data_IF_173952322929
#
_entry.id   IF_173952322929
#
_cell.length_a   1.000
_cell.length_b   1.000
_cell.length_c   1.000
_cell.angle_alpha   90.00
_cell.angle_beta   90.00
_cell.angle_gamma   90.00
#
_symmetry.space_group_name_H-M   'P 1'
#
loop_
_entity.id
_entity.type
_entity.pdbx_description
1 polymer ?
#
# COMPACT_ATOMS: atom_id res chain seq x y z
N UNK A 1 7.49 -22.30 5.12
CA UNK A 1 6.78 -20.54 5.71
C UNK A 1 5.87 -20.35 4.13
N UNK A 2 4.95 -20.23 4.20
CA UNK A 2 4.26 -19.66 2.79
C UNK A 2 3.81 -18.41 2.89
N UNK A 3 3.73 -17.62 2.34
CA UNK A 3 3.20 -16.55 2.08
C UNK A 3 1.93 -16.43 2.09
N UNK A 4 1.43 -15.94 3.12
CA UNK A 4 -0.50 -15.92 3.16
C UNK A 4 -0.55 -15.36 2.84
N UNK A 5 -0.35 -13.58 2.49
CA UNK A 5 -0.64 -12.61 1.36
C UNK A 5 0.23 -11.55 0.76
N UNK A 6 -0.41 -10.81 -0.09
CA UNK A 6 0.49 -9.50 -0.36
C UNK A 6 0.17 -8.60 -0.26
N UNK A 7 0.81 -6.99 -0.38
CA UNK A 7 0.23 -5.83 -0.15
C UNK A 7 1.41 -5.28 -1.25
N UNK A 8 0.63 -4.51 -2.06
CA UNK A 8 1.55 -3.75 -3.22
C UNK A 8 1.03 -1.81 -2.91
N UNK A 9 2.18 -0.96 -3.22
CA UNK A 9 2.15 0.58 -3.09
C UNK A 9 1.15 1.00 -4.39
N UNK A 10 0.56 1.74 -4.47
CA UNK A 10 -0.40 2.47 -5.53
C UNK A 10 -0.26 3.87 -5.25
N UNK A 11 -0.07 4.59 -6.53
CA UNK A 11 -0.17 5.96 -6.50
C UNK A 11 -2.00 6.32 -6.16
N UNK A 12 -2.14 7.01 -5.32
CA UNK A 12 -3.58 7.94 -4.85
C UNK A 12 -3.06 9.43 -4.87
N UNK A 13 -4.46 9.74 -5.35
CA UNK A 13 -4.99 11.27 -5.51
C UNK A 13 -5.59 11.66 -4.88
N UNK A 14 -5.84 12.83 -4.09
CA UNK A 14 -7.17 13.52 -3.13
C UNK A 14 -8.45 13.52 -4.02
N UNK A 15 -9.06 13.47 -2.76
CA UNK A 15 -10.63 13.57 -3.92
C UNK A 15 -10.81 14.53 -4.33
N UNK A 16 -11.44 14.33 -5.94
CA UNK A 16 -11.48 15.02 -7.05
C UNK A 16 -9.93 15.50 -7.57
N UNK A 17 -9.18 14.48 -7.32
CA UNK A 17 -8.12 14.78 -8.37
C UNK A 17 -7.16 16.22 -8.42
N UNK A 18 -7.25 17.00 -7.44
CA UNK A 18 -6.72 18.66 -7.71
C UNK A 18 -5.38 18.56 -8.68
N UNK A 19 -5.06 18.09 -8.55
CA UNK A 19 -3.27 17.49 -9.06
C UNK A 19 -3.59 17.28 -10.78
N UNK A 20 -4.65 16.83 -10.76
CA UNK A 20 -4.72 15.98 -11.88
C UNK A 20 -4.02 15.35 -13.07
N UNK A 21 -3.18 14.14 -12.03
CA UNK A 21 -2.87 13.14 -12.09
C UNK A 21 -3.28 12.01 -12.13
N UNK A 22 -3.21 11.42 -13.51
CA UNK A 22 -4.09 10.12 -14.00
C UNK A 22 -2.84 8.73 -14.83
N UNK A 23 -1.77 9.66 -14.31
CA UNK A 23 -1.03 8.49 -14.60
C UNK A 23 0.79 8.17 -14.02
N UNK A 24 1.00 7.38 -13.34
CA UNK A 24 2.96 7.84 -12.91
C UNK A 24 3.73 8.91 -13.77
N UNK A 25 3.53 8.73 -14.92
CA UNK A 25 4.42 9.77 -16.01
C UNK A 25 3.57 11.64 -15.28
N UNK A 26 2.34 11.68 -15.15
CA UNK A 26 2.18 13.20 -14.90
C UNK A 26 2.38 13.53 -14.06
N UNK A 27 3.23 12.91 -12.89
CA UNK A 27 4.25 13.46 -11.83
C UNK A 27 5.51 14.37 -12.20
N UNK A 28 5.80 13.95 -13.58
CA UNK A 28 7.26 14.74 -13.69
C UNK A 28 6.59 16.19 -14.25
N UNK A 29 5.49 16.48 -14.75
CA UNK A 29 4.87 17.56 -14.79
C UNK A 29 3.70 18.44 -13.94
N UNK A 30 3.35 17.39 -13.13
CA UNK A 30 2.47 18.24 -12.18
C UNK A 30 3.43 19.12 -11.15
N UNK A 31 2.55 20.27 -10.92
CA UNK A 31 2.71 21.45 -9.74
C UNK A 31 1.86 21.09 -8.47
N UNK A 32 1.54 19.75 -8.26
CA UNK A 32 0.81 19.34 -7.16
C UNK A 32 2.16 19.00 -6.18
N UNK A 33 1.83 18.79 -5.05
CA UNK A 33 1.76 18.24 -3.91
C UNK A 33 1.81 16.58 -4.17
N UNK A 34 3.23 16.39 -4.17
CA UNK A 34 3.39 14.91 -3.99
C UNK A 34 3.96 14.35 -2.46
N UNK A 35 3.26 13.48 -1.94
CA UNK A 35 4.08 12.44 -0.48
C UNK A 35 4.34 11.46 -0.36
N UNK A 36 5.42 11.03 -0.32
CA UNK A 36 6.49 9.98 -0.47
C UNK A 36 6.87 9.77 0.78
N UNK A 37 7.01 8.64 1.26
CA UNK A 37 7.61 8.12 2.28
C UNK A 37 9.73 8.29 1.87
N UNK A 38 10.45 8.26 3.12
CA UNK A 38 11.79 8.76 3.09
C UNK A 38 12.30 7.02 2.46
N UNK A 39 13.23 7.36 1.71
CA UNK A 39 13.84 6.31 0.80
C UNK A 39 14.66 5.04 1.69
N UNK A 40 14.86 5.18 3.05
CA UNK A 40 15.40 4.40 3.90
C UNK A 40 14.25 3.55 4.82
N UNK A 41 12.76 3.72 4.59
CA UNK A 41 11.81 2.54 5.04
C UNK A 41 10.86 2.24 3.86
N UNK A 42 10.54 1.05 4.09
CA UNK A 42 9.91 0.25 3.22
C UNK A 42 8.60 0.67 2.18
N UNK A 43 8.33 1.85 2.58
CA UNK A 43 7.48 2.48 1.48
C UNK A 43 7.75 3.67 0.49
N UNK A 44 8.81 3.98 0.92
CA UNK A 44 10.32 4.94 0.25
C UNK A 44 10.71 3.81 -0.53
N UNK A 45 11.35 3.22 -0.36
CA UNK A 45 12.43 2.02 -0.86
C UNK A 45 11.73 1.98 -1.95
N UNK A 46 10.84 1.12 -2.10
CA UNK A 46 9.49 0.73 -3.54
C UNK A 46 8.87 2.13 -4.20
N UNK A 47 8.82 3.17 -3.30
CA UNK A 47 8.01 4.35 -4.04
C UNK A 47 9.52 5.03 -4.79
N UNK A 48 10.31 4.87 -4.34
CA UNK A 48 11.57 6.00 -4.93
C UNK A 48 12.16 4.69 -5.88
N UNK A 49 12.75 3.82 -5.90
CA UNK A 49 12.50 2.50 -7.42
C UNK A 49 11.29 3.25 -8.26
N UNK A 50 10.42 3.29 -8.04
CA UNK A 50 9.20 3.04 -9.33
C UNK A 50 9.29 4.68 -9.81
N UNK A 51 9.69 5.49 -9.20
CA UNK A 51 10.32 6.96 -9.24
C UNK A 51 11.42 7.01 -10.24
N UNK A 52 12.49 6.11 -10.08
CA UNK A 52 14.10 6.39 -10.75
C UNK A 52 13.76 4.95 -11.95
N UNK A 53 12.96 4.34 -11.96
CA UNK A 53 12.67 3.33 -13.32
C UNK A 53 11.73 4.42 -14.06
N UNK A 54 11.46 4.86 -14.04
CA UNK A 54 10.31 5.99 -14.81
C UNK A 54 11.35 7.42 -15.16
N UNK A 55 11.91 7.79 -14.62
CA UNK A 55 12.92 9.14 -14.56
C UNK A 55 11.89 9.95 -14.32
N UNK A 56 11.41 10.10 -13.44
CA UNK A 56 10.36 11.02 -12.30
C UNK A 56 11.28 11.35 -11.51
N UNK A 57 11.38 12.97 -11.61
CA UNK A 57 11.43 13.54 -10.37
C UNK A 57 10.77 14.71 -9.70
N UNK A 58 10.11 14.02 -8.82
CA UNK A 58 9.08 15.22 -7.89
C UNK A 58 9.49 16.94 -7.93
N UNK A 59 8.82 17.82 -8.37
CA UNK A 59 9.06 19.28 -8.24
C UNK A 59 8.92 19.42 -6.81
N UNK A 60 7.59 19.03 -6.36
CA UNK A 60 7.25 19.68 -5.25
C UNK A 60 6.73 17.76 -4.16
N UNK A 61 7.59 17.55 -3.53
CA UNK A 61 7.43 16.53 -2.46
C UNK A 61 7.64 16.86 -1.03
N UNK A 62 6.64 16.27 -0.38
CA UNK A 62 6.86 16.06 1.03
C UNK A 62 7.19 14.52 1.41
N UNK A 63 8.16 14.40 2.37
CA UNK A 63 8.71 13.29 2.69
C UNK A 63 8.37 12.89 4.38
N UNK A 64 7.98 11.37 4.46
CA UNK A 64 7.35 11.06 5.69
C UNK A 64 7.98 10.32 6.58
N UNK A 65 7.88 10.09 7.64
CA UNK A 65 8.41 8.78 8.06
C UNK A 65 7.64 7.51 8.06
N UNK A 66 6.17 7.43 7.75
CA UNK A 66 5.42 6.74 7.74
C UNK A 66 4.55 6.63 6.87
N UNK A 67 3.71 5.79 5.82
CA UNK A 67 3.32 5.48 5.18
C UNK A 67 1.82 6.22 5.69
N UNK A 68 1.57 5.61 7.30
CA UNK A 68 0.13 6.53 7.58
C UNK A 68 0.26 7.89 7.51
N UNK A 69 1.04 8.23 7.46
CA UNK A 69 1.30 9.76 7.45
C UNK A 69 1.21 10.29 6.04
N UNK A 70 2.14 10.04 5.04
CA UNK A 70 1.35 9.68 3.67
C UNK A 70 -0.17 9.97 3.03
N UNK A 71 -0.48 8.92 3.64
CA UNK A 71 -2.34 8.49 3.68
C UNK A 71 -2.47 9.49 4.46
N UNK A 72 -2.54 10.21 5.53
CA UNK A 72 -3.31 11.36 6.23
C UNK A 72 -3.23 12.77 5.26
N UNK A 73 -1.76 12.88 4.93
CA UNK A 73 -1.70 14.19 4.11
C UNK A 73 -2.63 13.89 2.75
N UNK A 74 -2.68 12.64 2.22
CA UNK A 74 -3.98 12.98 0.62
C UNK A 74 -4.88 13.11 1.20
N UNK A 75 -5.50 12.24 2.29
CA UNK A 75 -7.20 12.22 2.40
C UNK A 75 -7.46 13.44 3.15
N UNK A 76 -6.60 14.12 3.33
CA UNK A 76 -6.84 15.83 4.00
C UNK A 76 -6.87 16.79 3.23
N UNK A 77 -6.10 16.84 1.92
CA UNK A 77 -5.72 17.61 1.06
C UNK A 77 -4.61 18.31 0.98
N UNK A 78 -3.73 17.79 2.34
CA UNK A 78 -2.51 18.50 2.43
C UNK A 78 -1.20 18.32 1.25
N UNK A 79 -2.01 16.67 0.92
CA UNK A 79 -1.20 16.61 -0.65
C UNK A 79 -1.97 16.02 -1.73
N UNK A 80 -1.20 16.75 -3.21
CA UNK A 80 -2.39 16.13 -3.84
C UNK A 80 -2.43 14.72 -4.48
N UNK A 81 -1.14 13.92 -4.00
CA UNK A 81 -1.00 12.94 -4.61
C UNK A 81 -0.09 12.05 -3.18
N UNK A 82 0.44 10.50 -3.28
CA UNK A 82 1.17 10.07 -2.59
C UNK A 82 1.38 8.48 -3.01
N UNK A 83 2.00 7.97 -2.56
CA UNK A 83 2.23 6.67 -2.52
C UNK A 83 1.92 5.69 -0.85
N UNK A 84 1.07 4.84 -1.10
CA UNK A 84 0.36 3.99 -0.03
C UNK A 84 -0.10 2.77 -0.48
N UNK A 85 0.19 2.07 0.49
CA UNK A 85 -0.45 0.33 0.09
C UNK A 85 -1.87 0.50 -0.06
N UNK A 86 -2.41 -0.70 -0.66
CA UNK A 86 -3.52 -1.06 -1.19
C UNK A 86 -4.40 -1.24 0.09
N UNK A 87 -3.80 -1.59 1.40
CA UNK A 87 -4.61 -1.64 2.45
C UNK A 87 -5.03 -0.17 3.00
N UNK A 88 -4.04 0.77 3.14
CA UNK A 88 -4.22 2.16 3.40
C UNK A 88 -5.10 2.83 2.51
N UNK A 89 -5.36 2.27 0.80
CA UNK A 89 -6.43 2.64 0.32
C UNK A 89 -7.87 2.07 0.37
N UNK A 90 -7.89 0.95 1.27
CA UNK A 90 -9.15 0.44 1.44
C UNK A 90 -9.42 0.82 2.81
N UNK A 91 -8.51 1.05 3.51
CA UNK A 91 -8.32 1.80 5.14
C UNK A 91 -9.55 3.68 4.60
N UNK A 92 -9.49 4.16 3.78
CA UNK A 92 -9.35 5.43 3.52
C UNK A 92 -11.20 5.66 3.09
N UNK A 93 -11.08 4.36 1.93
CA UNK A 93 -12.86 4.07 1.26
C UNK A 93 -13.86 3.49 2.67
N UNK A 94 -13.08 2.84 3.45
CA UNK A 94 -14.38 2.31 4.70
C UNK A 94 -14.06 3.51 5.40
N UNK A 95 -13.68 4.39 5.96
CA UNK A 95 -14.07 5.79 6.33
C UNK A 95 -14.66 6.74 5.25
N UNK A 96 -15.29 6.42 4.43
CA UNK A 96 -15.70 7.14 3.35
C UNK A 96 -14.88 8.30 2.63
N UNK A 97 -13.53 8.08 2.35
CA UNK A 97 -12.75 9.20 1.73
C UNK A 97 -12.78 8.19 0.47
N UNK A 98 -13.03 9.44 -0.58
CA UNK A 98 -12.59 8.33 -1.99
C UNK A 98 -11.71 9.23 -2.74
N UNK A 99 -10.45 8.65 -2.54
CA UNK A 99 -9.28 8.86 -2.95
C UNK A 99 -9.54 8.30 -4.86
N UNK A 100 -8.74 9.33 -5.68
CA UNK A 100 -8.18 8.44 -7.08
C UNK A 100 -7.33 7.48 -6.26
N UNK A 101 -6.97 6.33 -8.32
CA UNK A 101 -5.73 5.46 -7.83
C UNK A 101 -5.39 5.33 -8.97
N UNK A 102 -4.12 5.65 -9.44
CA UNK A 102 -3.41 5.61 -10.18
C UNK A 102 -2.25 3.73 -9.89
N UNK A 103 -2.88 1.94 -10.57
CA UNK A 103 -2.34 1.15 -10.29
C UNK A 103 -0.68 1.48 -11.28
N UNK A 104 0.25 0.79 -10.01
CA UNK A 104 1.58 0.51 -10.59
C UNK A 104 1.74 -0.53 -11.19
N UNK A 105 2.42 -0.63 -12.19
CA UNK A 105 2.61 -2.07 -12.72
C UNK A 105 3.83 -2.88 -12.70
N UNK A 106 4.14 -3.91 -12.26
CA UNK A 106 5.58 -4.66 -11.86
C UNK A 106 6.02 -3.73 -10.62
N UNK A 107 5.03 -3.37 -9.77
CA UNK A 107 5.61 -2.84 -8.41
C UNK A 107 6.23 -3.97 -7.32
N UNK A 108 6.93 -3.52 -6.96
CA UNK A 108 7.61 -4.86 -5.95
C UNK A 108 6.56 -5.02 -4.76
N UNK A 109 6.19 -6.38 -4.42
CA UNK A 109 4.88 -6.37 -3.24
C UNK A 109 5.88 -6.81 -2.07
N UNK A 110 5.28 -6.55 -0.88
CA UNK A 110 5.37 -6.90 0.41
C UNK A 110 4.66 -8.20 0.53
N UNK A 111 5.48 -9.44 1.47
CA UNK A 111 4.82 -10.52 1.38
C UNK A 111 4.88 -11.05 2.91
N UNK A 112 3.88 -11.58 3.60
CA UNK A 112 3.32 -11.60 4.76
C UNK A 112 3.51 -13.19 4.60
N UNK A 113 4.16 -13.55 5.54
CA UNK A 113 4.15 -15.35 5.80
C UNK A 113 3.78 -15.58 6.85
N UNK A 114 2.64 -17.14 7.12
CA UNK A 114 2.37 -17.07 7.82
C UNK A 114 3.01 -18.61 9.00
N UNK A 115 3.35 -18.66 9.52
CA UNK A 115 4.23 -20.11 10.37
C UNK A 115 4.17 -19.73 11.70
N UNK A 116 3.80 -21.40 12.37
CA UNK A 116 3.79 -21.66 13.58
C UNK A 116 5.42 -21.61 14.56
N UNK A 117 5.52 -20.78 15.62
CA UNK A 117 6.20 -20.94 16.11
C UNK A 117 6.53 -22.50 16.91
N UNK A 118 7.92 -22.49 17.42
CA UNK A 118 8.46 -24.03 18.01
C UNK A 118 7.35 -24.14 18.68
N UNK A 119 7.17 -23.17 20.19
CA UNK A 119 5.97 -23.72 20.97
C UNK A 119 4.16 -23.50 20.25
N UNK A 120 4.16 -22.72 19.09
CA UNK A 120 2.71 -22.70 18.77
C UNK A 120 2.25 -23.99 17.94
N UNK A 121 3.80 -24.71 17.58
CA UNK A 121 3.62 -26.40 16.68
C UNK A 121 3.27 -27.44 17.81
N UNK A 122 3.02 -26.87 18.96
CA UNK A 122 2.70 -28.06 20.16
C UNK A 122 0.98 -27.60 20.28
N UNK A 123 0.79 -26.89 20.18
CA UNK A 123 -0.68 -26.14 20.53
C UNK A 123 -1.70 -26.52 19.40
N UNK A 124 -2.76 -27.60 19.53
CA UNK A 124 -3.91 -27.71 18.63
C UNK A 124 -4.46 -26.60 18.07
N UNK A 125 -5.02 -25.76 18.57
CA UNK A 125 -5.52 -24.35 18.50
C UNK A 125 -4.72 -23.46 17.35
N UNK A 126 -3.27 -23.29 17.97
CA UNK A 126 -2.80 -22.80 17.19
C UNK A 126 -2.58 -23.61 15.99
N UNK A 127 -2.49 -24.36 15.81
CA UNK A 127 -2.40 -25.20 14.51
C UNK A 127 -3.69 -25.23 13.44
N UNK A 128 -4.74 -25.21 14.38
CA UNK A 128 -6.32 -25.19 13.66
C UNK A 128 -6.44 -23.72 12.85
N UNK A 129 -6.09 -22.57 13.97
CA UNK A 129 -5.68 -21.31 13.12
C UNK A 129 -5.25 -21.08 12.17
N UNK A 130 -3.75 -21.88 12.44
CA UNK A 130 -3.23 -21.34 11.07
C UNK A 130 -3.69 -22.10 10.01
N UNK A 131 -4.25 -23.32 9.84
CA UNK A 131 -5.20 -23.90 8.61
C UNK A 131 -6.16 -23.18 8.33
N UNK A 132 -6.83 -22.72 8.84
CA UNK A 132 -8.19 -22.14 8.87
C UNK A 132 -7.54 -20.59 8.26
N UNK A 133 -6.56 -20.15 8.77
CA UNK A 133 -6.01 -18.62 8.20
C UNK A 133 -5.80 -18.82 6.69
N UNK A 134 -4.96 -19.92 6.26
CA UNK A 134 -4.10 -20.14 5.15
C UNK A 134 -5.56 -20.77 4.15
N UNK A 135 -6.18 -21.58 4.61
CA UNK A 135 -6.95 -22.39 3.77
C UNK A 135 -8.39 -22.03 3.60
N UNK A 136 -9.31 -21.38 4.49
CA UNK A 136 -10.47 -20.74 4.71
C UNK A 136 -10.85 -19.58 3.88
N UNK A 137 -12.01 -19.80 3.20
CA UNK A 137 -12.36 -18.91 2.55
C UNK A 137 -13.16 -17.57 3.30
N UNK A 138 -13.29 -17.72 4.13
CA UNK A 138 -14.40 -16.69 4.88
C UNK A 138 -12.39 -15.87 5.21
N UNK A 139 -11.12 -16.71 6.07
CA UNK A 139 -9.99 -15.79 6.58
C UNK A 139 -9.83 -14.81 4.81
N UNK A 140 -9.74 -15.40 3.46
CA UNK A 140 -9.68 -15.07 2.37
C UNK A 140 -10.40 -13.82 2.07
N UNK A 141 -11.67 -13.94 2.42
CA UNK A 141 -12.30 -12.64 2.09
C UNK A 141 -12.07 -11.67 2.87
N UNK A 142 -12.01 -12.16 4.42
CA UNK A 142 -11.85 -10.86 5.21
C UNK A 142 -10.17 -9.41 4.97
N UNK A 143 -9.31 -10.97 4.44
CA UNK A 143 -8.13 -10.09 4.21
C UNK A 143 -8.28 -9.22 3.06
N UNK A 144 -8.83 -9.72 1.95
CA UNK A 144 -9.40 -9.04 1.33
C UNK A 144 -10.07 -8.03 1.02
N UNK A 145 -11.08 -8.13 1.72
CA UNK A 145 -11.69 -6.63 2.18
C UNK A 145 -11.19 -5.26 3.24
N UNK A 146 -10.05 -6.00 3.18
CA UNK A 146 -8.84 -4.76 4.05
C UNK A 146 -7.93 -4.45 3.34
N UNK A 147 -7.61 -5.07 2.25
CA UNK A 147 -6.68 -4.67 0.81
C UNK A 147 -5.98 -5.38 0.53
N UNK A 148 -5.69 -6.51 1.06
CA UNK A 148 -4.79 -7.36 0.92
C UNK A 148 -4.84 -8.04 -0.49
N UNK A 149 -3.75 -8.37 -1.26
CA UNK A 149 -4.06 -9.60 -2.31
C UNK A 149 -3.89 -10.90 -1.49
N UNK A 150 -4.60 -11.95 -2.02
CA UNK A 150 -4.16 -13.52 -1.76
C UNK A 150 -3.07 -13.88 -1.68
N UNK A 151 -2.08 -14.62 -1.62
CA UNK A 151 -1.13 -15.45 -2.56
C UNK A 151 -1.78 -16.62 -3.55
N UNK A 152 -1.87 -16.92 -4.30
CA UNK A 152 -2.26 -17.42 -5.46
C UNK A 152 -1.79 -19.26 -4.92
#
# INVERSE_FOLDING_TARGET
TNVLVTNKLVLVTAEGNPGKINSLDDLKTTDGVVAVCKEDVPCGTIAHQELKKHDITLKNATTESKVTDVATKVTTGNADAGFIYTTDLAAAKKKGVNLGSVELTDVERNEYPAALSKTGSSSETAKKFNEWLKNSDEAKKILTEYGFNTAK
#
